data_IF_060307039441
#
_entry.id   IF_060307039441
#
_cell.length_a   1.000
_cell.length_b   1.000
_cell.length_c   1.000
_cell.angle_alpha   90.00
_cell.angle_beta   90.00
_cell.angle_gamma   90.00
#
_symmetry.space_group_name_H-M   'P 1'
#
loop_
_entity.id
_entity.type
_entity.pdbx_description
1 polymer ?
#
# COMPACT_ATOMS: atom_id res chain seq x y z
N UNK A 1 21.75 16.88 0.17
CA UNK A 1 21.67 16.08 -0.98
C UNK A 1 20.09 15.10 0.02
N UNK A 2 19.02 15.17 -0.54
CA UNK A 2 17.65 14.11 0.01
C UNK A 2 18.05 12.67 -0.20
N UNK A 3 17.41 12.23 0.84
CA UNK A 3 17.67 10.74 0.47
C UNK A 3 15.80 10.08 0.34
N UNK A 4 16.14 9.29 -0.62
CA UNK A 4 14.59 9.05 -0.86
C UNK A 4 14.09 7.56 -0.36
N UNK A 5 13.47 6.96 0.32
CA UNK A 5 13.31 6.10 -0.12
C UNK A 5 11.63 4.90 -0.29
N UNK A 6 12.09 4.12 -0.96
CA UNK A 6 10.52 3.57 -1.74
C UNK A 6 10.21 2.76 -1.31
N UNK A 7 8.93 2.15 -0.47
CA UNK A 7 8.54 1.21 0.42
C UNK A 7 7.24 0.37 -0.80
N UNK A 8 7.98 -1.01 -1.05
CA UNK A 8 6.53 -1.50 -2.24
C UNK A 8 5.92 -2.29 -0.94
N UNK A 9 4.88 -2.46 -0.79
CA UNK A 9 3.91 -3.05 0.33
C UNK A 9 2.85 -4.08 -0.68
N UNK A 10 2.76 -5.37 -0.32
CA UNK A 10 2.30 -5.88 -1.35
C UNK A 10 1.08 -5.70 -0.09
N UNK A 11 -0.04 -6.34 -0.99
CA UNK A 11 -1.16 -6.17 -0.10
C UNK A 11 -1.26 -7.68 0.54
N UNK A 12 -2.19 -7.95 1.84
CA UNK A 12 -2.67 -9.27 2.40
C UNK A 12 -3.00 -9.88 1.43
N UNK A 13 -2.91 -11.28 2.07
CA UNK A 13 -3.86 -12.26 1.85
C UNK A 13 -5.57 -12.17 1.35
N UNK A 14 -5.92 -12.25 0.26
CA UNK A 14 -7.05 -11.72 -0.70
C UNK A 14 -8.25 -12.99 0.03
N UNK A 15 -9.49 -13.07 0.10
CA UNK A 15 -10.36 -13.81 0.24
C UNK A 15 -10.85 -14.21 -0.83
N UNK A 16 -10.15 -15.50 -1.46
CA UNK A 16 -11.11 -16.21 -2.68
C UNK A 16 -12.37 -16.97 -2.56
N UNK A 17 -12.63 -16.71 -1.52
CA UNK A 17 -14.47 -17.45 -1.25
C UNK A 17 -15.53 -16.54 -1.17
N UNK A 18 -14.72 -15.61 -0.80
CA UNK A 18 -16.15 -14.33 -0.77
C UNK A 18 -16.86 -14.13 -2.21
N UNK A 19 -17.66 -13.65 -1.71
CA UNK A 19 -18.77 -13.08 -2.91
C UNK A 19 -18.50 -11.67 -3.37
N UNK A 20 -17.83 -11.68 -4.72
CA UNK A 20 -17.64 -10.27 -5.41
C UNK A 20 -17.78 -10.33 -6.74
N UNK A 21 -18.16 -9.55 -7.45
CA UNK A 21 -18.39 -9.33 -9.02
C UNK A 21 -16.95 -9.62 -9.42
N UNK A 22 -16.14 -8.43 -9.49
CA UNK A 22 -15.37 -8.38 -10.22
C UNK A 22 -13.73 -8.72 -9.70
N UNK A 23 -12.68 -9.46 -9.98
CA UNK A 23 -11.17 -9.22 -9.04
C UNK A 23 -10.85 -8.16 -8.19
N UNK A 24 -11.43 -6.82 -8.68
CA UNK A 24 -10.73 -5.65 -8.19
C UNK A 24 -11.60 -5.36 -7.10
N UNK A 25 -12.34 -6.08 -6.72
CA UNK A 25 -13.51 -6.02 -5.97
C UNK A 25 -12.99 -6.84 -4.57
N UNK A 26 -12.60 -8.15 -5.12
CA UNK A 26 -12.57 -9.39 -3.95
C UNK A 26 -11.25 -8.65 -2.44
N UNK A 27 -12.04 -9.44 -1.43
CA UNK A 27 -11.70 -8.17 -0.46
C UNK A 27 -10.47 -9.28 0.30
N UNK A 28 -9.95 -8.42 0.98
CA UNK A 28 -8.58 -9.55 2.54
C UNK A 28 -9.26 -10.48 3.12
N UNK A 29 -8.84 -11.48 2.90
CA UNK A 29 -9.21 -12.61 4.09
C UNK A 29 -8.53 -11.85 5.90
N UNK A 30 -9.47 -13.06 6.32
CA UNK A 30 -9.53 -12.65 7.92
C UNK A 30 -7.51 -12.46 8.46
N UNK A 31 -7.09 -13.54 7.92
CA UNK A 31 -5.52 -13.24 8.16
C UNK A 31 -5.01 -12.23 7.32
N UNK A 32 -5.36 -11.71 6.12
CA UNK A 32 -4.99 -10.56 5.38
C UNK A 32 -5.31 -9.04 6.14
N UNK A 33 -6.27 -9.61 7.07
CA UNK A 33 -6.40 -8.72 7.37
C UNK A 33 -5.71 -8.20 9.10
N UNK A 34 -5.39 -9.19 9.09
CA UNK A 34 -4.46 -9.19 10.57
C UNK A 34 -2.93 -8.90 10.53
N UNK A 35 -2.52 -9.39 9.23
CA UNK A 35 -1.34 -9.00 8.61
C UNK A 35 -0.66 -7.48 8.66
N UNK A 36 -2.22 -6.87 7.72
CA UNK A 36 -1.83 -5.93 7.26
C UNK A 36 -1.60 -4.84 9.04
N UNK A 37 -2.29 -5.24 9.68
CA UNK A 37 -1.99 -4.13 10.81
C UNK A 37 -0.58 -4.51 11.82
N UNK A 38 -0.50 -5.67 11.57
CA UNK A 38 1.23 -6.22 11.86
C UNK A 38 1.75 -5.51 11.42
N UNK A 39 1.76 -5.24 10.35
CA UNK A 39 2.91 -4.24 9.71
C UNK A 39 3.15 -2.99 9.63
N UNK A 40 1.74 -2.59 10.13
CA UNK A 40 1.23 -1.22 10.17
C UNK A 40 2.12 -0.73 11.48
N UNK A 41 1.94 -1.80 12.54
CA UNK A 41 2.52 -1.50 13.81
C UNK A 41 4.16 -2.02 13.34
N UNK A 42 4.16 -2.81 12.80
CA UNK A 42 6.17 -2.91 12.79
C UNK A 42 6.41 -1.49 12.06
N UNK A 43 6.18 -1.54 11.15
CA UNK A 43 6.90 0.43 10.28
C UNK A 43 7.10 1.18 11.31
N UNK A 44 6.19 1.34 12.35
CA UNK A 44 6.39 2.45 13.28
C UNK A 44 7.12 1.92 14.43
N UNK A 45 6.99 1.07 14.48
CA UNK A 45 8.12 0.59 15.58
C UNK A 45 9.52 0.69 15.37
N UNK A 46 9.99 0.62 14.35
CA UNK A 46 11.10 0.37 12.97
C UNK A 46 11.33 2.10 12.99
N UNK A 47 10.00 3.01 13.40
CA UNK A 47 10.73 4.42 13.01
C UNK A 47 10.56 4.40 11.44
N UNK A 48 9.54 4.30 10.71
CA UNK A 48 9.58 3.78 9.26
C UNK A 48 8.09 4.19 8.59
N UNK A 49 7.67 5.22 8.98
CA UNK A 49 6.31 5.47 8.67
C UNK A 49 6.86 6.16 7.76
N UNK A 50 6.16 5.82 6.43
CA UNK A 50 6.06 6.81 5.30
C UNK A 50 5.59 7.98 4.75
N UNK A 51 6.31 8.75 4.42
CA UNK A 51 5.33 10.44 4.60
C UNK A 51 4.15 10.31 3.98
N UNK A 52 4.22 9.60 2.56
CA UNK A 52 3.04 9.21 1.49
C UNK A 52 2.62 7.55 1.18
N UNK A 53 1.61 6.97 1.42
CA UNK A 53 1.14 6.09 1.02
C UNK A 53 0.04 6.32 -0.60
N UNK A 54 0.70 5.28 -1.23
CA UNK A 54 -0.16 5.86 -2.59
C UNK A 54 -0.78 4.03 -3.07
N UNK A 55 -2.26 4.02 -2.71
CA UNK A 55 -2.53 2.21 -3.36
C UNK A 55 -3.19 2.18 -4.47
N UNK A 56 -3.04 1.05 -4.78
CA UNK A 56 -4.03 0.75 -6.04
C UNK A 56 -5.75 0.48 -5.29
N UNK A 57 -6.24 0.99 -6.42
CA UNK A 57 -7.26 0.85 -6.20
C UNK A 57 -8.38 -0.50 -5.66
N UNK A 58 -7.69 -1.25 -5.96
CA UNK A 58 -8.31 -2.85 -5.77
C UNK A 58 -8.84 -2.84 -4.46
N UNK A 59 -9.87 -3.37 -4.07
CA UNK A 59 -10.26 -3.06 -2.77
C UNK A 59 -9.16 -3.70 -1.78
N UNK A 60 -8.89 -5.17 -1.90
CA UNK A 60 -7.83 -5.81 -0.79
C UNK A 60 -6.18 -5.42 -0.75
N UNK A 61 -5.40 -4.14 -1.89
CA UNK A 61 -4.63 -3.61 -1.54
C UNK A 61 -5.22 -2.19 -0.90
N UNK A 62 -6.44 -1.42 -1.03
CA UNK A 62 -6.54 -0.10 -0.28
C UNK A 62 -7.03 -0.46 0.63
N UNK A 63 -7.47 -1.52 1.72
CA UNK A 63 -7.71 -2.47 2.69
C UNK A 63 -6.55 -2.18 3.30
N UNK A 64 -5.51 -3.07 3.11
CA UNK A 64 -4.14 -3.00 3.20
C UNK A 64 -3.69 -2.13 3.62
N UNK A 65 -3.93 -1.22 2.83
CA UNK A 65 -3.12 0.27 3.04
C UNK A 65 -3.48 1.06 4.49
N UNK A 66 -4.88 1.42 4.19
CA UNK A 66 -6.01 1.97 5.70
C UNK A 66 -5.77 0.96 7.25
N UNK A 67 -5.52 0.10 6.35
CA UNK A 67 -5.93 -0.95 8.15
C UNK A 67 -3.98 -0.56 8.86
N UNK A 68 -2.88 -0.76 7.81
CA UNK A 68 -1.69 -0.22 8.44
C UNK A 68 -1.48 1.06 8.85
N UNK A 69 -2.02 1.60 7.79
CA UNK A 69 -1.92 3.35 8.76
C UNK A 69 -2.95 3.42 9.76
N UNK A 70 -3.81 3.21 9.85
CA UNK A 70 -4.79 2.77 11.71
C UNK A 70 -4.15 2.16 12.11
N UNK A 71 -3.48 0.93 12.67
CA UNK A 71 -3.01 0.35 13.31
C UNK A 71 -1.45 0.71 13.54
N UNK A 72 -0.84 1.00 12.39
CA UNK A 72 0.21 1.82 13.18
C UNK A 72 0.11 3.44 13.53
N UNK A 73 -0.68 4.03 13.73
CA UNK A 73 -1.08 5.36 13.78
C UNK A 73 0.03 6.37 12.73
N UNK A 74 -0.02 5.87 11.21
CA UNK A 74 0.54 6.49 10.54
C UNK A 74 0.10 8.07 10.46
N UNK A 75 0.87 9.05 10.20
CA UNK A 75 0.24 10.27 10.19
C UNK A 75 0.50 10.69 8.52
N UNK A 76 0.31 9.46 7.82
CA UNK A 76 0.75 10.13 6.13
C UNK A 76 0.01 10.61 5.45
N UNK A 77 0.14 10.95 4.20
CA UNK A 77 -0.94 11.21 3.52
C UNK A 77 -1.20 10.48 2.36
N UNK A 78 -1.95 9.78 2.33
CA UNK A 78 -2.99 8.92 1.71
C UNK A 78 -3.75 9.11 0.18
N UNK A 79 -3.42 8.94 -1.09
CA UNK A 79 -3.73 8.61 -2.04
C UNK A 79 -4.38 7.44 -2.52
N UNK A 80 -5.65 7.30 -3.26
CA UNK A 80 -5.27 5.69 -4.06
C UNK A 80 -5.47 6.20 -5.64
N UNK A 81 -4.78 5.47 -6.28
CA UNK A 81 -4.27 5.63 -7.73
C UNK A 81 -5.01 4.63 -8.42
N UNK A 82 -6.01 4.25 -9.61
CA UNK A 82 -6.22 3.07 -9.64
C UNK A 82 -5.14 3.16 -11.05
N UNK A 83 -4.41 3.77 -11.45
CA UNK A 83 -3.33 3.18 -12.59
C UNK A 83 -2.35 2.10 -12.27
N UNK A 84 -2.17 2.00 -10.94
CA UNK A 84 -1.35 1.10 -9.92
C UNK A 84 -1.77 -0.21 -10.52
N UNK A 85 -3.10 -0.18 -10.86
CA UNK A 85 -3.69 -1.85 -10.51
C UNK A 85 -3.31 -2.20 -11.42
N UNK A 86 -2.27 -3.58 -11.58
CA UNK A 86 -1.59 -4.41 -12.89
C UNK A 86 -0.83 -3.59 -13.30
N UNK A 87 -0.12 -3.18 -12.51
CA UNK A 87 1.13 -2.25 -13.25
C UNK A 87 2.09 -2.76 -12.78
N UNK A 88 3.84 -2.59 -13.65
CA UNK A 88 4.52 -3.36 -13.08
C UNK A 88 5.23 -1.84 -11.92
N UNK A 89 6.68 -2.80 -11.45
CA UNK A 89 7.38 -2.14 -10.58
C UNK A 89 8.26 -0.74 -11.63
N UNK A 90 8.45 -0.83 -13.08
CA UNK A 90 8.70 0.64 -13.31
C UNK A 90 7.82 1.60 -13.39
N UNK A 91 6.52 1.33 -13.53
CA UNK A 91 5.43 2.31 -13.47
C UNK A 91 5.54 2.97 -12.30
N UNK A 92 5.89 2.01 -11.34
CA UNK A 92 5.67 2.72 -9.75
C UNK A 92 6.96 4.08 -9.55
N UNK A 93 7.80 3.52 -10.11
CA UNK A 93 9.17 4.52 -10.27
C UNK A 93 8.91 5.68 -10.79
N UNK A 94 8.12 5.51 -12.06
CA UNK A 94 8.43 6.91 -12.55
C UNK A 94 7.50 7.32 -12.29
N UNK A 95 5.99 7.10 -11.19
CA UNK A 95 5.04 7.61 -9.99
C UNK A 95 5.87 8.53 -9.44
N UNK A 96 6.80 7.30 -8.61
CA UNK A 96 7.58 8.18 -7.38
C UNK A 96 8.37 9.33 -7.85
N UNK A 97 8.83 9.45 -9.30
CA UNK A 97 9.61 10.72 -9.66
C UNK A 97 8.57 11.98 -9.84
N UNK A 98 7.01 12.04 -10.14
CA UNK A 98 6.57 12.47 -10.45
C UNK A 98 5.89 13.45 -9.01
N UNK A 99 6.19 13.03 -7.60
CA UNK A 99 5.82 13.57 -6.41
C UNK A 99 6.60 14.34 -6.28
N UNK A 100 6.47 15.44 -5.24
CA UNK A 100 6.86 16.73 -4.61
C UNK A 100 8.42 16.42 -3.60
N UNK A 101 9.43 16.92 -3.81
CA UNK A 101 10.13 17.04 -3.29
C UNK A 101 10.17 16.45 -1.56
N UNK A 102 9.21 17.08 -1.58
CA UNK A 102 8.86 17.05 0.47
C UNK A 102 8.72 16.07 0.79
N UNK A 103 8.02 14.96 -0.08
CA UNK A 103 8.23 13.32 0.45
C UNK A 103 9.37 12.60 0.10
N UNK A 104 9.71 12.22 1.63
CA UNK A 104 11.19 11.32 1.38
C UNK A 104 11.27 9.78 1.35
N UNK A 105 9.95 9.11 1.88
CA UNK A 105 9.46 7.75 1.68
C UNK A 105 8.35 8.16 1.35
N UNK A 106 8.08 6.83 0.25
CA UNK A 106 6.52 6.99 -0.50
C UNK A 106 6.49 5.13 -0.55
N UNK A 107 5.58 4.76 0.29
CA UNK A 107 4.90 3.49 0.40
C UNK A 107 4.01 3.48 -0.93
N UNK A 108 4.14 2.45 -1.79
CA UNK A 108 3.21 2.08 -2.83
C UNK A 108 2.32 0.46 -2.02
N UNK A 109 1.50 0.46 -2.02
CA UNK A 109 0.44 -0.60 -1.83
C UNK A 109 -0.27 -1.17 -3.29
N UNK A 110 0.13 -2.20 -3.53
CA UNK A 110 -0.46 -3.33 -4.78
C UNK A 110 -0.69 -4.34 -5.03
N UNK A 111 -0.24 -5.35 -6.01
CA UNK A 111 -0.12 -6.23 -6.38
C UNK A 111 1.34 -6.53 -6.84
N UNK A 112 1.60 -7.80 -6.46
CA UNK A 112 2.76 -8.26 -7.29
C UNK A 112 2.97 -8.20 -8.29
N UNK A 113 4.45 -7.71 -8.48
CA UNK A 113 4.86 -7.55 -9.71
C UNK A 113 4.90 -8.59 -10.90
N UNK A 114 3.85 -9.09 -11.67
CA UNK A 114 4.06 -10.24 -12.52
C UNK A 114 4.97 -10.14 -13.63
#
# INVERSE_FOLDING_TARGET
>A
MKNYSIIIFRHGKSDWNAVYGKDHDRPLSKRGINASKKMGIFLKKKDQIPDIVISSSAERAKTTAELAIKAGNWNSNFYVDERIYGRSSDFLLKLAQLIDDKHQSICFVGHEPT
#
